data_IF_375288069834
#
_entry.id   IF_375288069834
#
_cell.length_a   1.000
_cell.length_b   1.000
_cell.length_c   1.000
_cell.angle_alpha   90.00
_cell.angle_beta   90.00
_cell.angle_gamma   90.00
#
_symmetry.space_group_name_H-M   'P 1'
#
loop_
_entity.id
_entity.type
_entity.pdbx_description
1 polymer ?
#
# COMPACT_ATOMS: atom_id res chain seq x y z
N UNK A 1 17.06 -21.90 0.47
CA UNK A 1 16.73 -20.46 0.73
C UNK A 1 16.00 -19.54 0.69
N UNK A 2 14.43 -20.40 0.11
CA UNK A 2 13.85 -19.65 -0.33
C UNK A 2 12.30 -19.09 0.72
N UNK A 3 12.32 -20.45 0.90
CA UNK A 3 11.03 -20.69 2.17
C UNK A 3 11.44 -20.28 3.86
N UNK A 4 12.34 -20.27 4.07
CA UNK A 4 12.72 -19.38 5.64
C UNK A 4 12.83 -17.92 4.94
N UNK A 5 12.84 -17.51 3.75
CA UNK A 5 12.70 -16.05 3.63
C UNK A 5 11.47 -15.67 4.04
N UNK A 6 10.10 -16.71 3.31
CA UNK A 6 8.96 -16.19 3.11
C UNK A 6 8.48 -16.61 4.89
N UNK A 7 9.06 -17.41 5.63
CA UNK A 7 8.49 -17.69 6.81
C UNK A 7 8.97 -16.88 8.06
N UNK A 8 10.15 -15.97 7.51
CA UNK A 8 10.85 -14.68 7.91
C UNK A 8 9.52 -13.80 7.82
N UNK A 9 9.05 -13.60 6.35
CA UNK A 9 8.91 -12.39 6.52
C UNK A 9 6.82 -12.35 6.84
N UNK A 10 6.34 -13.81 6.66
CA UNK A 10 5.63 -14.30 7.19
C UNK A 10 5.13 -13.70 8.79
N UNK A 11 6.63 -13.80 9.40
CA UNK A 11 6.46 -13.58 11.14
C UNK A 11 7.04 -12.55 11.44
N UNK A 12 7.15 -11.18 10.14
CA UNK A 12 7.46 -10.03 10.42
C UNK A 12 6.75 -9.00 9.59
N UNK A 13 5.12 -8.91 9.39
CA UNK A 13 4.41 -8.01 9.03
C UNK A 13 4.35 -6.65 9.77
N UNK A 14 4.71 -6.55 10.71
CA UNK A 14 4.06 -5.47 11.28
C UNK A 14 5.29 -3.98 10.46
N UNK A 15 6.39 -4.51 10.20
CA UNK A 15 7.21 -2.81 10.10
C UNK A 15 5.88 -2.68 8.45
N UNK A 16 6.18 -3.80 7.66
CA UNK A 16 5.78 -3.40 6.23
C UNK A 16 4.44 -2.76 6.39
N UNK A 17 3.37 -3.35 7.13
CA UNK A 17 1.77 -2.30 7.67
C UNK A 17 1.87 -1.08 8.11
N UNK A 18 3.26 -0.73 8.95
CA UNK A 18 2.84 -0.02 9.80
C UNK A 18 3.82 1.22 8.91
N UNK A 19 4.59 1.18 7.89
CA UNK A 19 4.53 1.68 6.76
C UNK A 19 3.62 2.03 6.04
N UNK A 20 3.18 1.09 4.99
CA UNK A 20 2.08 1.33 4.16
C UNK A 20 0.77 2.37 5.00
N UNK A 21 0.62 1.86 5.93
CA UNK A 21 -0.31 2.75 7.05
C UNK A 21 0.17 4.30 7.38
N UNK A 22 1.37 4.18 7.64
CA UNK A 22 2.30 6.20 7.55
C UNK A 22 1.49 6.55 5.94
N UNK A 23 2.74 6.19 5.33
CA UNK A 23 2.03 6.48 3.94
C UNK A 23 0.76 7.05 3.54
N UNK A 24 0.22 6.11 3.42
CA UNK A 24 -1.33 6.55 3.20
C UNK A 24 -2.07 7.45 3.98
N UNK A 25 -1.59 7.56 5.38
CA UNK A 25 -2.17 8.88 5.94
C UNK A 25 -1.09 10.07 5.59
N UNK A 26 -0.02 9.66 5.48
CA UNK A 26 1.07 11.11 4.85
C UNK A 26 -0.13 11.92 3.83
N UNK A 27 -0.29 10.40 3.02
CA UNK A 27 -1.12 11.08 1.43
C UNK A 27 -2.57 11.71 1.87
N UNK A 28 -3.25 10.86 2.41
CA UNK A 28 -4.75 11.56 3.10
C UNK A 28 -5.27 12.07 4.49
N UNK A 29 -4.33 12.30 5.10
CA UNK A 29 -4.77 13.27 6.36
C UNK A 29 -4.31 14.58 6.35
N UNK A 30 -3.74 14.92 5.18
CA UNK A 30 -3.42 16.77 4.73
C UNK A 30 -4.23 17.14 3.73
N UNK A 31 -5.60 17.69 3.54
CA UNK A 31 -6.27 17.71 2.87
C UNK A 31 -5.68 18.66 1.66
N UNK A 32 -4.62 19.12 1.99
CA UNK A 32 -4.41 19.78 0.51
C UNK A 32 -2.73 19.08 -0.31
N UNK A 33 -2.19 17.98 0.48
CA UNK A 33 -1.57 16.54 -0.02
C UNK A 33 -2.40 15.93 -0.88
N UNK A 34 -3.36 15.51 -0.49
CA UNK A 34 -4.67 14.62 -1.24
C UNK A 34 -5.05 15.03 -2.42
N UNK A 35 -5.61 16.37 -2.46
CA UNK A 35 -5.69 17.05 -3.74
C UNK A 35 -4.52 17.00 -4.60
N UNK A 36 -3.44 17.33 -4.04
CA UNK A 36 -2.36 18.02 -5.47
C UNK A 36 -2.42 15.83 -6.04
N UNK A 37 -2.11 14.99 -4.77
CA UNK A 37 -1.88 13.75 -5.01
C UNK A 37 -2.79 13.24 -6.05
N UNK A 38 -4.16 13.78 -5.91
CA UNK A 38 -5.41 13.27 -6.96
C UNK A 38 -5.06 13.97 -8.52
N UNK A 39 -4.61 15.17 -8.44
CA UNK A 39 -4.46 16.15 -9.73
C UNK A 39 -2.93 15.42 -9.85
N UNK A 40 -2.41 15.21 -9.85
CA UNK A 40 -1.09 14.52 -10.16
C UNK A 40 -1.10 13.40 -10.98
N UNK A 41 -2.17 12.25 -10.22
CA UNK A 41 -2.55 10.94 -10.64
C UNK A 41 -3.27 11.52 -11.69
N UNK A 42 -4.00 12.17 -12.12
CA UNK A 42 -4.83 12.36 -13.30
C UNK A 42 -3.79 13.09 -14.41
N UNK A 43 -2.86 13.80 -13.98
CA UNK A 43 -1.81 14.65 -14.96
C UNK A 43 -1.01 13.21 -15.56
N UNK A 44 -0.76 12.29 -15.03
CA UNK A 44 0.21 10.79 -15.60
C UNK A 44 -0.75 10.25 -16.10
N UNK A 45 -2.25 10.76 -16.20
CA UNK A 45 -3.10 9.19 -16.46
C UNK A 45 -3.05 7.88 -16.02
N UNK A 46 -2.97 8.21 -14.41
CA UNK A 46 -2.78 6.80 -14.06
C UNK A 46 -3.74 5.64 -13.75
N UNK A 47 -4.13 4.44 -13.87
CA UNK A 47 -5.09 3.92 -13.56
C UNK A 47 -5.89 3.74 -12.44
N UNK A 48 -5.55 4.70 -11.64
CA UNK A 48 -6.08 4.66 -10.45
C UNK A 48 -5.96 6.30 -9.76
N UNK A 49 -7.23 7.07 -9.81
CA UNK A 49 -7.24 8.05 -9.19
C UNK A 49 -6.80 8.01 -7.89
N UNK A 50 -6.98 7.46 -7.08
CA UNK A 50 -6.65 7.38 -5.35
C UNK A 50 -6.32 6.28 -4.56
N UNK A 51 -5.19 6.69 -3.94
CA UNK A 51 -5.23 5.68 -2.92
C UNK A 51 -6.26 5.75 -2.02
N UNK A 52 -6.58 4.32 -1.28
CA UNK A 52 -7.80 3.70 -0.25
C UNK A 52 -7.49 3.79 1.07
N UNK A 53 -8.21 4.58 1.59
CA UNK A 53 -8.14 5.21 3.08
C UNK A 53 -7.83 4.13 4.15
N UNK A 54 -7.30 3.26 4.75
CA UNK A 54 -7.28 2.72 5.96
C UNK A 54 -7.76 2.74 6.77
N UNK A 55 -8.50 2.03 7.37
CA UNK A 55 -9.47 2.05 9.14
C UNK A 55 -9.25 1.25 9.74
N UNK A 56 -8.39 1.01 10.77
CA UNK A 56 -8.66 -0.12 11.70
C UNK A 56 -9.36 -1.14 11.96
N UNK A 57 -10.50 -0.25 12.21
CA UNK A 57 -11.73 -1.01 12.13
C UNK A 57 -12.48 -2.06 11.04
N UNK A 58 -11.80 -2.27 9.62
CA UNK A 58 -11.67 -3.24 8.67
C UNK A 58 -10.48 -3.40 8.41
N UNK A 59 -9.87 -4.26 8.93
CA UNK A 59 -8.44 -5.00 9.04
C UNK A 59 -8.77 -6.17 7.29
N UNK A 60 -10.42 -6.05 7.10
CA UNK A 60 -10.83 -6.63 6.05
C UNK A 60 -10.57 -6.31 5.08
N UNK A 61 -9.92 -4.96 4.96
CA UNK A 61 -10.07 -3.89 3.54
C UNK A 61 -8.25 -3.92 3.47
N UNK A 62 -7.73 -4.16 3.97
CA UNK A 62 -6.05 -3.82 4.11
C UNK A 62 -5.40 -5.24 3.17
N UNK A 63 -5.92 -5.90 2.07
CA UNK A 63 -5.60 -6.11 0.91
C UNK A 63 -5.97 -5.65 -0.39
N UNK A 64 -7.15 -4.83 0.03
CA UNK A 64 -7.30 -3.64 -0.77
C UNK A 64 -6.23 -2.35 -1.11
N UNK A 65 -6.13 -1.71 0.33
CA UNK A 65 -5.40 -0.82 0.60
C UNK A 65 -3.66 -1.28 -0.37
N UNK A 66 -3.25 -2.30 0.28
CA UNK A 66 -2.29 -2.85 0.07
C UNK A 66 -1.78 -2.94 -1.76
N UNK A 67 -2.78 -3.45 -2.20
CA UNK A 67 -2.63 -3.81 -3.38
C UNK A 67 -2.80 -2.86 -4.26
N UNK A 68 -3.70 -1.36 -4.39
CA UNK A 68 -3.94 -0.12 -4.35
C UNK A 68 -2.27 1.19 -4.48
N UNK A 69 -2.05 0.25 -3.23
CA UNK A 69 -0.70 1.06 -2.66
C UNK A 69 0.51 0.41 -3.91
N UNK A 70 0.25 -0.84 -4.24
CA UNK A 70 1.32 -1.53 -4.95
C UNK A 70 1.03 -1.23 -6.40
N UNK A 71 0.03 -1.24 -6.96
CA UNK A 71 -0.13 -0.63 -8.67
C UNK A 71 0.27 0.78 -8.59
N UNK A 72 0.16 1.96 -7.33
CA UNK A 72 0.47 3.24 -7.28
C UNK A 72 2.19 3.67 -6.71
N UNK A 73 2.54 2.53 -6.88
CA UNK A 73 3.97 2.65 -6.00
C UNK A 73 4.99 3.37 -6.87
N UNK A 74 5.01 3.46 -7.90
CA UNK A 74 5.81 4.18 -9.11
C UNK A 74 5.19 5.78 -9.22
N UNK A 75 4.48 5.69 -9.18
CA UNK A 75 3.41 7.08 -8.87
C UNK A 75 3.65 7.74 -7.49
N UNK A 76 3.54 6.96 -7.13
CA UNK A 76 4.22 7.61 -5.16
C UNK A 76 5.35 8.08 -5.12
N UNK A 77 6.32 7.25 -5.45
CA UNK A 77 7.68 7.61 -5.61
C UNK A 77 7.84 8.69 -6.31
N UNK A 78 7.14 9.02 -7.51
CA UNK A 78 7.14 9.97 -8.44
C UNK A 78 6.81 11.86 -7.91
N UNK A 79 5.68 11.83 -7.20
CA UNK A 79 4.54 12.16 -6.46
C UNK A 79 5.91 13.32 -5.58
N UNK A 80 5.89 12.44 -4.78
CA UNK A 80 6.74 12.65 -3.34
C UNK A 80 8.44 13.28 -3.64
N UNK A 81 8.95 12.84 -4.65
CA UNK A 81 10.41 13.42 -5.49
C UNK A 81 10.13 14.89 -5.97
N UNK A 82 8.58 15.41 -6.24
CA UNK A 82 8.19 16.25 -6.99
C UNK A 82 8.42 17.24 -5.78
N UNK A 83 7.58 17.00 -4.86
CA UNK A 83 7.50 17.68 -3.29
C UNK A 83 8.51 17.67 -2.37
N UNK A 84 9.84 17.07 -3.11
CA UNK A 84 11.08 17.72 -1.71
C UNK A 84 11.02 16.26 -0.82
N UNK A 85 10.13 15.58 -0.77
CA UNK A 85 9.93 14.92 0.52
C UNK A 85 9.87 13.27 0.11
N UNK A 86 11.04 13.04 -0.37
CA UNK A 86 11.21 11.19 -0.65
C UNK A 86 11.00 10.61 0.13
N UNK A 87 12.10 11.00 1.56
CA UNK A 87 11.74 10.47 2.88
C UNK A 87 10.37 9.69 3.54
N UNK A 88 9.67 10.19 3.00
CA UNK A 88 8.16 10.06 3.10
C UNK A 88 7.88 8.45 2.32
N UNK A 89 8.61 8.24 1.00
CA UNK A 89 8.27 6.59 0.09
C UNK A 89 9.72 6.30 -0.05
N UNK A 90 10.29 6.59 0.58
CA UNK A 90 11.80 5.77 0.63
C UNK A 90 11.49 3.73 0.42
N UNK A 91 11.08 3.31 1.31
CA UNK A 91 10.74 2.43 1.54
C UNK A 91 10.17 1.15 0.44
N UNK A 92 9.42 2.46 -1.13
CA UNK A 92 9.15 2.05 -2.48
C UNK A 92 10.36 1.87 -3.14
N UNK A 93 11.81 2.44 -2.86
CA UNK A 93 12.98 2.39 -3.47
C UNK A 93 14.05 1.10 -3.19
N UNK A 94 13.77 0.56 -2.17
CA UNK A 94 14.70 -0.95 -1.27
C UNK A 94 13.53 -1.94 -2.46
N UNK A 95 14.74 -2.55 -3.07
CA UNK A 95 14.37 -3.57 -3.95
C UNK A 95 13.25 -4.88 -2.38
N UNK A 96 14.60 -5.28 -1.52
CA UNK A 96 14.20 -6.29 -0.43
C UNK A 96 12.37 -6.10 0.06
N UNK A 97 12.64 -4.80 0.66
CA UNK A 97 11.57 -4.36 1.16
C UNK A 97 10.31 -4.56 0.14
N UNK A 98 10.19 -4.04 -0.93
CA UNK A 98 9.50 -4.29 -1.90
C UNK A 98 8.82 -5.67 -2.30
N UNK A 99 10.04 -6.81 -1.94
CA UNK A 99 9.72 -8.10 -1.92
C UNK A 99 8.71 -8.34 -1.04
N UNK A 100 9.33 -8.39 0.41
CA UNK A 100 8.46 -8.80 1.11
C UNK A 100 6.79 -7.61 1.15
N UNK A 101 6.54 -6.55 0.82
CA UNK A 101 5.46 -5.61 0.48
C UNK A 101 4.40 -6.89 -0.63
N UNK A 102 5.16 -6.83 -2.04
CA UNK A 102 4.91 -8.05 -3.04
C UNK A 102 3.70 -8.99 -2.25
N UNK A 103 5.08 -10.28 -1.14
CA UNK A 103 4.46 -11.04 -0.28
C UNK A 103 3.47 -11.18 0.36
N UNK A 104 3.33 -9.80 1.31
CA UNK A 104 1.89 -9.50 1.83
C UNK A 104 1.40 -8.91 1.32
N UNK A 105 1.06 -8.14 0.29
CA UNK A 105 0.09 -7.97 -0.66
C UNK A 105 -1.04 -9.27 -1.09
N UNK A 106 0.45 -9.92 -1.83
CA UNK A 106 -0.54 -11.08 -2.60
C UNK A 106 -1.41 -11.99 -1.40
N UNK A 107 -0.59 -12.02 -0.22
CA UNK A 107 -1.35 -12.74 1.41
C UNK A 107 -2.51 -12.31 1.52
N UNK A 108 -2.45 -11.19 2.05
CA UNK A 108 -3.53 -9.94 2.34
C UNK A 108 -5.17 -9.99 0.89
N UNK A 109 -4.32 -10.11 0.10
CA UNK A 109 -5.20 -10.36 -0.89
C UNK A 109 -6.13 -11.73 -0.94
N UNK A 110 -5.56 -12.80 -0.88
CA UNK A 110 -5.82 -13.79 -0.66
C UNK A 110 -6.90 -14.21 0.80
N UNK A 111 -6.71 -13.41 1.10
CA UNK A 111 -6.88 -13.50 3.29
C UNK A 111 -8.36 -13.02 2.79
N UNK A 112 -8.23 -12.02 2.02
CA UNK A 112 -9.59 -10.86 2.00
C UNK A 112 -10.30 -11.67 0.68
N UNK A 113 -10.06 -12.45 -0.33
CA UNK A 113 -10.68 -13.30 -1.08
C UNK A 113 -11.39 -14.03 -0.21
N UNK A 114 -11.10 -15.69 0.85
CA UNK A 114 -11.65 -16.53 1.44
C UNK A 114 -12.40 -15.57 2.49
N UNK A 115 -12.41 -14.45 3.43
CA UNK A 115 -14.07 -13.94 3.86
C UNK A 115 -14.59 -13.78 3.22
N UNK A 116 -14.57 -13.24 2.10
CA UNK A 116 -15.84 -12.90 1.14
C UNK A 116 -16.19 -13.73 0.86
N UNK A 117 -15.86 -14.75 0.43
CA UNK A 117 -16.56 -16.55 0.32
C UNK A 117 -16.80 -16.68 1.07
N UNK A 118 -16.32 -16.82 2.65
CA UNK A 118 -17.07 -16.96 4.13
C UNK A 118 -18.25 -16.22 4.66
N UNK A 119 -18.37 -15.08 4.37
CA UNK A 119 -19.08 -13.86 4.74
C UNK A 119 -20.54 -14.51 4.21
N UNK A 120 -20.66 -15.28 3.05
CA UNK A 120 -22.04 -15.40 1.81
C UNK A 120 -22.45 -13.93 1.57
N UNK A 121 -23.52 -14.05 0.86
CA UNK A 121 -23.96 -13.37 0.11
C UNK A 121 -25.30 -12.79 1.16
N UNK A 122 -24.88 -11.91 2.01
CA UNK A 122 -25.86 -11.49 2.46
C UNK A 122 -27.28 -10.85 1.77
#
# INVERSE_FOLDING_TARGET
MHQDALCKSALNMKPVLDAVVKLVNTVRSRGLTHRQFRDFLQSVQSEYSDVLYYTKVRWISAGCVFERVWQLKDDIVSFFHEKHCSAECEMLEDTQWLSDFAFFTDLLCHMNNLNVKMQGKN
#
